data_IF_159042265683
#
_entry.id   IF_159042265683
#
_cell.length_a   1.000
_cell.length_b   1.000
_cell.length_c   1.000
_cell.angle_alpha   90.00
_cell.angle_beta   90.00
_cell.angle_gamma   90.00
#
_symmetry.space_group_name_H-M   'P 1'
#
loop_
_entity.id
_entity.type
_entity.pdbx_description
1 polymer ?
#
# COMPACT_ATOMS: atom_id res chain seq x y z
N UNK A 1 -22.20 11.95 -4.16
CA UNK A 1 -21.15 12.94 -3.67
C UNK A 1 -20.79 12.61 -2.22
N UNK A 2 -21.86 11.23 -2.12
CA UNK A 2 -21.87 10.71 -0.19
C UNK A 2 -21.52 9.17 -0.46
N UNK A 3 -20.93 9.02 0.67
CA UNK A 3 -20.51 7.52 0.96
C UNK A 3 -22.39 6.58 0.66
N UNK A 4 -22.24 5.78 0.11
CA UNK A 4 -23.15 4.69 0.03
C UNK A 4 -23.18 2.80 0.29
N UNK A 5 -24.10 2.72 0.94
CA UNK A 5 -24.36 1.12 0.99
C UNK A 5 -24.99 0.54 0.58
N UNK A 6 -24.68 -0.48 -0.72
CA UNK A 6 -25.35 -0.97 -2.05
C UNK A 6 -25.15 -2.32 -2.09
N UNK A 7 -26.27 -3.30 -1.86
CA UNK A 7 -25.75 -4.78 -1.84
C UNK A 7 -24.59 -5.32 -1.01
N UNK A 8 -24.54 -4.59 0.57
CA UNK A 8 -23.29 -5.39 1.61
C UNK A 8 -22.22 -4.79 0.96
N UNK A 9 -21.86 -3.51 0.16
CA UNK A 9 -20.84 -3.18 -0.26
C UNK A 9 -20.77 -1.25 -0.23
N UNK A 10 -20.02 -0.58 0.47
CA UNK A 10 -19.75 0.50 0.43
C UNK A 10 -19.24 1.31 -0.51
N UNK A 11 -19.67 1.85 -1.07
CA UNK A 11 -18.95 2.95 -1.52
C UNK A 11 -18.65 4.41 -1.35
N UNK A 12 -17.27 4.15 -1.61
CA UNK A 12 -16.77 6.07 -0.91
C UNK A 12 -17.28 7.03 -1.55
N UNK A 13 -17.86 8.30 -1.41
CA UNK A 13 -18.38 9.14 -1.49
C UNK A 13 -16.41 10.17 -2.38
N UNK A 14 -17.06 10.43 -2.95
CA UNK A 14 -15.75 11.25 -4.38
C UNK A 14 -15.66 12.18 -3.93
N UNK A 15 -16.48 12.95 -3.40
CA UNK A 15 -16.40 14.41 -2.83
C UNK A 15 -15.47 14.23 -1.04
N UNK A 16 -15.53 13.60 -0.77
CA UNK A 16 -14.57 13.26 0.32
C UNK A 16 -12.77 12.96 -0.41
N UNK A 17 -12.47 12.92 -1.27
CA UNK A 17 -11.23 12.85 -1.69
C UNK A 17 -10.55 14.42 -1.45
N UNK A 18 -9.18 14.32 -1.50
CA UNK A 18 -8.35 15.04 -1.17
C UNK A 18 -8.26 16.17 -2.13
N UNK A 19 -8.26 17.65 -2.53
CA UNK A 19 -8.45 18.11 -3.44
C UNK A 19 -9.26 18.14 -4.70
N UNK A 20 -10.82 17.68 -4.11
CA UNK A 20 -11.85 17.34 -5.21
C UNK A 20 -12.90 17.82 -4.37
N UNK A 21 -12.85 18.87 -5.14
CA UNK A 21 -14.25 19.69 -4.52
C UNK A 21 -15.60 19.05 -4.38
N UNK A 22 -16.19 19.19 -3.63
CA UNK A 22 -17.83 18.72 -3.74
C UNK A 22 -19.22 19.30 -5.41
N UNK A 23 -18.86 20.65 -5.65
CA UNK A 23 -19.60 21.19 -6.15
C UNK A 23 -18.73 19.95 -7.58
N UNK A 24 -17.49 20.26 -7.97
CA UNK A 24 -17.48 19.71 -9.21
C UNK A 24 -17.38 17.65 -9.18
N UNK A 25 -17.98 17.65 -8.65
CA UNK A 25 -18.28 16.17 -8.35
C UNK A 25 -19.64 16.23 -8.03
N UNK A 26 -20.92 17.08 -7.79
CA UNK A 26 -22.02 17.07 -7.94
C UNK A 26 -22.22 17.24 -9.68
N UNK A 27 -21.39 18.23 -10.45
CA UNK A 27 -21.51 18.40 -11.72
C UNK A 27 -21.87 17.12 -12.32
N UNK A 28 -20.26 16.64 -12.29
CA UNK A 28 -20.48 15.13 -12.95
C UNK A 28 -21.29 13.53 -12.52
N UNK A 29 -22.00 14.27 -11.08
CA UNK A 29 -23.05 13.13 -10.78
C UNK A 29 -24.23 13.73 -11.73
N UNK A 30 -24.65 14.51 -11.51
CA UNK A 30 -25.72 15.25 -12.79
C UNK A 30 -25.65 15.07 -14.01
N UNK A 31 -24.61 15.41 -14.57
CA UNK A 31 -24.46 14.90 -15.78
C UNK A 31 -24.22 13.32 -16.28
N UNK A 32 -24.03 12.62 -15.30
CA UNK A 32 -24.12 11.12 -15.11
C UNK A 32 -25.32 10.73 -15.24
N UNK A 33 -26.30 11.43 -14.47
CA UNK A 33 -27.49 10.94 -14.00
C UNK A 33 -28.73 11.43 -15.35
N UNK A 34 -27.86 12.38 -15.73
CA UNK A 34 -29.01 13.06 -17.19
C UNK A 34 -28.90 12.38 -18.01
N UNK A 35 -27.49 12.23 -18.39
CA UNK A 35 -27.25 11.71 -20.25
C UNK A 35 -26.83 10.24 -19.78
N UNK A 36 -26.84 9.46 -18.88
CA UNK A 36 -26.14 8.04 -18.39
C UNK A 36 -24.76 8.02 -17.58
N UNK A 37 -24.31 6.56 -17.78
CA UNK A 37 -23.24 6.10 -17.21
C UNK A 37 -22.19 6.37 -18.20
N UNK A 38 -20.90 6.87 -17.61
CA UNK A 38 -19.43 6.91 -18.40
C UNK A 38 -19.11 5.67 -19.01
N UNK A 39 -19.36 5.70 -20.14
CA UNK A 39 -18.57 4.33 -20.68
C UNK A 39 -17.88 3.77 -21.04
N UNK A 40 -16.47 4.90 -20.88
CA UNK A 40 -15.05 5.60 -20.94
C UNK A 40 -14.71 6.36 -20.78
N UNK A 41 -13.02 6.09 -20.61
CA UNK A 41 -12.43 7.64 -19.99
C UNK A 41 -12.48 8.78 -21.39
N UNK A 42 -12.39 8.32 -22.37
CA UNK A 42 -13.23 9.12 -23.93
C UNK A 42 -14.41 9.95 -23.38
N UNK A 43 -15.30 9.16 -23.24
CA UNK A 43 -16.86 9.43 -23.05
C UNK A 43 -16.77 10.43 -22.12
N UNK A 44 -16.15 10.33 -20.56
CA UNK A 44 -15.90 11.14 -19.64
C UNK A 44 -15.60 12.26 -19.94
N UNK A 45 -14.01 12.41 -20.57
CA UNK A 45 -13.60 13.46 -20.91
C UNK A 45 -14.82 14.70 -22.07
N UNK A 46 -15.59 13.89 -22.78
CA UNK A 46 -16.20 14.72 -23.97
C UNK A 46 -17.52 14.94 -23.53
N UNK A 47 -18.01 15.01 -22.06
CA UNK A 47 -18.96 15.20 -21.14
C UNK A 47 -18.64 16.16 -20.01
N UNK A 48 -17.68 16.09 -19.42
CA UNK A 48 -17.28 16.79 -18.40
C UNK A 48 -16.58 17.94 -19.19
N UNK A 49 -17.08 19.40 -18.42
CA UNK A 49 -16.72 20.82 -18.39
C UNK A 49 -15.14 21.04 -17.55
N UNK A 50 -14.13 21.81 -17.95
CA UNK A 50 -12.91 21.96 -17.69
C UNK A 50 -12.96 22.77 -16.24
N UNK A 51 -14.20 23.58 -15.85
CA UNK A 51 -14.49 23.99 -14.86
C UNK A 51 -14.61 23.38 -13.46
N UNK A 52 -15.20 22.23 -13.79
CA UNK A 52 -15.62 21.32 -12.99
C UNK A 52 -14.66 20.17 -13.01
N UNK A 53 -13.62 19.93 -13.50
CA UNK A 53 -12.47 19.17 -13.84
C UNK A 53 -11.07 19.78 -14.10
N UNK A 54 -10.28 20.34 -12.96
CA UNK A 54 -8.96 21.24 -13.09
C UNK A 54 -7.98 19.92 -12.92
N UNK A 55 -6.81 19.65 -12.40
CA UNK A 55 -5.39 19.38 -12.81
C UNK A 55 -6.05 18.80 -11.30
N UNK A 56 -5.57 19.35 -10.46
CA UNK A 56 -5.65 18.98 -8.98
C UNK A 56 -7.04 17.72 -8.56
N UNK A 57 -7.82 18.06 -8.89
CA UNK A 57 -9.20 17.25 -8.90
C UNK A 57 -9.31 16.16 -9.47
N UNK A 58 -8.25 16.36 -10.84
CA UNK A 58 -8.06 15.46 -11.57
C UNK A 58 -6.81 14.11 -11.22
N UNK A 59 -5.92 14.50 -11.20
CA UNK A 59 -4.58 14.16 -10.21
C UNK A 59 -5.64 13.13 -8.76
N UNK A 60 -6.19 14.03 -7.89
CA UNK A 60 -7.02 13.47 -6.40
C UNK A 60 -7.91 12.14 -7.01
N UNK A 61 -8.44 11.98 -8.27
CA UNK A 61 -9.81 11.14 -8.97
C UNK A 61 -8.97 9.96 -9.53
N UNK A 62 -7.79 10.32 -10.29
CA UNK A 62 -7.00 8.76 -10.91
C UNK A 62 -6.84 8.50 -9.32
N UNK A 63 -5.77 9.35 -8.21
CA UNK A 63 -4.88 8.67 -7.59
C UNK A 63 -5.85 7.56 -6.38
N UNK A 64 -7.28 8.11 -6.57
CA UNK A 64 -8.46 7.22 -5.73
C UNK A 64 -8.53 6.14 -6.25
N UNK A 65 -8.65 6.15 -7.82
CA UNK A 65 -8.68 4.87 -8.38
C UNK A 65 -10.33 5.10 -9.12
N UNK A 66 -10.66 6.46 -9.21
CA UNK A 66 -11.97 6.78 -9.55
C UNK A 66 -12.37 6.13 -11.16
N UNK A 67 -11.20 6.15 -12.01
CA UNK A 67 -11.22 5.58 -13.46
C UNK A 67 -10.40 3.88 -13.38
N UNK A 68 -10.89 3.29 -12.30
CA UNK A 68 -9.85 1.60 -12.73
C UNK A 68 -10.76 1.03 -13.20
N UNK A 69 -12.65 1.32 -13.16
CA UNK A 69 -13.11 1.04 -14.59
C UNK A 69 -12.94 0.91 -15.89
N UNK A 70 -12.20 2.10 -16.18
CA UNK A 70 -12.06 2.13 -17.49
C UNK A 70 -10.45 2.18 -17.96
N UNK A 71 -9.65 2.13 -16.89
CA UNK A 71 -7.82 1.48 -16.86
C UNK A 71 -7.31 1.83 -15.88
N UNK A 72 -6.61 0.00 -15.61
CA UNK A 72 -6.11 0.10 -14.07
C UNK A 72 -4.91 0.88 -13.94
N UNK A 73 -4.26 1.72 -15.05
CA UNK A 73 -3.06 1.63 -15.32
C UNK A 73 -3.31 3.31 -14.52
N UNK A 74 -3.42 3.38 -13.55
CA UNK A 74 -3.73 4.96 -12.99
C UNK A 74 -2.74 6.06 -13.05
N UNK A 75 -1.00 5.67 -13.04
CA UNK A 75 0.32 6.28 -13.76
C UNK A 75 -0.01 6.75 -14.92
N UNK A 76 -0.02 5.75 -15.75
CA UNK A 76 -0.95 6.63 -17.36
C UNK A 76 -1.92 7.39 -17.27
N UNK A 77 -2.81 7.54 -16.76
CA UNK A 77 -4.01 8.20 -16.67
C UNK A 77 -3.50 9.88 -16.12
N UNK A 78 -2.21 9.55 -14.69
CA UNK A 78 -2.07 10.88 -14.52
C UNK A 78 -0.60 11.44 -15.38
N UNK A 79 0.11 11.00 -16.08
CA UNK A 79 0.93 11.60 -16.63
C UNK A 79 -0.08 12.46 -17.91
N UNK A 80 -0.88 11.88 -18.71
CA UNK A 80 -2.19 12.47 -20.06
C UNK A 80 -2.59 13.44 -18.75
N UNK A 81 -2.75 13.45 -17.74
CA UNK A 81 -3.35 15.09 -17.17
C UNK A 81 -3.34 16.14 -17.86
N UNK A 82 -2.09 16.78 -18.14
CA UNK A 82 -2.25 17.59 -18.78
C UNK A 82 -2.69 18.21 -20.39
N UNK A 83 -2.33 16.51 -21.39
CA UNK A 83 -2.70 16.78 -22.65
C UNK A 83 -4.89 16.08 -22.10
N UNK A 84 -4.98 15.62 -21.28
CA UNK A 84 -6.66 15.64 -21.15
C UNK A 84 -7.56 16.79 -20.72
N UNK A 85 -6.63 18.08 -20.25
CA UNK A 85 -7.46 19.13 -19.94
C UNK A 85 -7.03 19.82 -20.90
N UNK A 86 -6.02 19.75 -22.07
CA UNK A 86 -6.27 21.23 -23.27
C UNK A 86 -7.40 20.07 -23.92
N UNK A 87 -7.27 18.97 -24.32
CA UNK A 87 -8.56 18.14 -24.99
C UNK A 87 -9.96 18.61 -24.28
N UNK A 88 -10.18 18.79 -23.31
CA UNK A 88 -11.64 19.05 -22.29
C UNK A 88 -11.44 20.37 -22.92
N UNK A 89 -10.56 21.48 -22.84
CA UNK A 89 -10.49 22.68 -22.90
C UNK A 89 -10.88 23.30 -24.30
N UNK A 90 -9.92 22.80 -25.17
CA UNK A 90 -10.41 22.73 -26.49
C UNK A 90 -11.74 22.15 -27.45
N UNK A 91 -12.56 20.94 -26.82
CA UNK A 91 -14.14 20.71 -27.09
C UNK A 91 -14.97 21.64 -26.31
N UNK A 92 -14.47 22.18 -25.20
CA UNK A 92 -15.72 23.44 -24.42
C UNK A 92 -15.25 24.99 -25.51
N UNK A 93 -14.53 25.44 -25.87
CA UNK A 93 -14.20 26.56 -26.42
C UNK A 93 -15.04 26.24 -27.92
N UNK A 94 -14.74 24.94 -28.69
CA UNK A 94 -15.68 24.62 -29.61
C UNK A 94 -17.20 24.73 -29.59
N UNK A 95 -18.01 24.35 -28.46
CA UNK A 95 -18.94 24.56 -28.60
C UNK A 95 -19.82 25.17 -27.88
N UNK A 96 -18.84 26.52 -27.42
CA UNK A 96 -19.40 27.75 -27.23
C UNK A 96 -19.21 28.98 -28.52
N UNK A 97 -18.39 28.54 -29.18
CA UNK A 97 -18.52 29.41 -30.95
C UNK A 97 -19.15 28.81 -31.64
N UNK A 98 -19.99 27.46 -31.34
CA UNK A 98 -20.42 27.17 -33.03
C UNK A 98 -20.14 27.02 -33.69
N UNK A 99 -18.74 26.51 -33.96
CA UNK A 99 -18.16 26.30 -35.17
C UNK A 99 -17.98 24.08 -34.82
N UNK A 100 -18.91 24.33 -35.88
CA UNK A 100 -18.50 22.85 -36.15
C UNK A 100 -17.47 22.52 -36.86
N UNK A 101 -16.21 22.19 -36.37
CA UNK A 101 -14.88 21.54 -37.03
C UNK A 101 -14.99 20.76 -38.66
N UNK A 102 -14.79 21.84 -39.21
CA UNK A 102 -14.83 20.59 -41.11
C UNK A 102 -14.03 19.40 -41.00
N UNK A 103 -13.18 18.99 -39.85
CA UNK A 103 -12.51 17.79 -39.59
C UNK A 103 -12.75 17.33 -38.76
N UNK A 104 -13.92 17.34 -37.99
CA UNK A 104 -14.54 16.64 -36.68
C UNK A 104 -15.26 15.68 -37.04
N UNK A 105 -15.23 15.01 -38.15
CA UNK A 105 -15.90 13.80 -38.38
C UNK A 105 -14.74 12.42 -38.50
N UNK A 106 -13.78 12.84 -38.54
CA UNK A 106 -12.47 12.03 -38.56
C UNK A 106 -12.11 11.66 -37.40
N UNK A 107 -11.71 12.69 -35.81
CA UNK A 107 -11.64 12.43 -34.61
C UNK A 107 -13.08 11.61 -33.75
N UNK A 108 -14.28 11.56 -34.84
CA UNK A 108 -15.69 11.00 -34.00
C UNK A 108 -15.20 9.24 -33.96
N UNK A 109 -14.53 8.77 -34.94
CA UNK A 109 -14.35 7.41 -35.03
C UNK A 109 -13.32 6.76 -34.26
N UNK A 110 -12.75 7.57 -33.22
CA UNK A 110 -11.51 7.17 -32.14
C UNK A 110 -12.59 7.28 -31.24
N UNK A 111 -13.09 5.92 -30.27
CA UNK A 111 -13.31 5.74 -28.99
C UNK A 111 -12.84 5.81 -28.15
N UNK A 112 -11.34 6.01 -28.42
CA UNK A 112 -10.33 5.73 -27.43
C UNK A 112 -9.64 7.05 -27.07
N UNK A 113 -8.84 7.35 -25.87
CA UNK A 113 -8.35 8.60 -25.63
C UNK A 113 -7.27 7.86 -25.89
N UNK A 114 -5.88 8.65 -26.28
CA UNK A 114 -4.41 8.52 -26.85
C UNK A 114 -3.92 8.71 -25.29
N UNK A 115 -3.29 8.23 -24.50
CA UNK A 115 -2.42 8.23 -23.28
C UNK A 115 -1.22 8.31 -23.53
N UNK A 116 -0.40 8.96 -22.87
CA UNK A 116 1.19 9.24 -22.65
C UNK A 116 1.41 7.68 -22.04
N UNK A 117 2.42 7.03 -22.58
CA UNK A 117 3.30 5.98 -22.56
C UNK A 117 4.12 6.08 -20.72
N UNK A 118 3.68 5.59 -19.84
CA UNK A 118 4.12 5.48 -18.65
C UNK A 118 4.38 3.99 -18.08
N UNK A 119 5.19 3.71 -17.21
CA UNK A 119 5.54 2.66 -16.22
C UNK A 119 4.62 2.54 -15.05
N UNK A 120 3.60 1.56 -15.12
CA UNK A 120 2.78 1.06 -14.44
C UNK A 120 2.97 1.23 -13.01
N UNK A 121 2.42 1.66 -11.68
CA UNK A 121 3.03 1.99 -10.77
C UNK A 121 3.24 0.45 -9.78
N UNK A 122 4.00 0.57 -8.98
CA UNK A 122 4.32 -0.91 -8.69
C UNK A 122 3.05 -0.73 -7.14
N UNK A 123 2.81 -1.88 -6.40
CA UNK A 123 1.39 -1.79 -5.79
C UNK A 123 2.15 -0.85 -4.33
N UNK A 124 3.43 -0.78 -3.51
CA UNK A 124 3.09 0.12 -2.79
C UNK A 124 3.12 1.76 -3.43
N UNK A 125 3.80 2.11 -4.21
CA UNK A 125 3.58 3.49 -5.08
C UNK A 125 2.25 3.63 -4.84
N UNK A 126 1.12 2.43 -6.02
CA UNK A 126 -0.50 2.94 -6.04
C UNK A 126 -0.92 2.84 -4.58
N UNK A 127 -0.27 1.82 -3.75
CA UNK A 127 -1.31 2.60 -2.01
C UNK A 127 -0.91 3.55 -1.71
N UNK A 128 0.91 4.14 -2.03
CA UNK A 128 0.96 5.66 -1.49
C UNK A 128 0.02 6.75 -1.52
N UNK A 129 -0.35 6.74 -3.10
CA UNK A 129 -0.79 7.44 -3.88
C UNK A 129 -2.26 7.60 -3.51
N UNK A 130 -3.34 6.20 -3.33
CA UNK A 130 -4.28 5.81 -2.74
C UNK A 130 -4.27 6.88 -1.18
N UNK A 131 -3.52 6.45 -0.46
CA UNK A 131 -3.49 7.14 1.10
C UNK A 131 -3.25 8.49 0.93
N UNK A 132 -2.29 8.97 0.16
CA UNK A 132 -2.09 10.38 0.30
C UNK A 132 -3.18 11.35 -0.21
N UNK A 133 -4.45 10.70 -1.17
CA UNK A 133 -5.97 10.90 -2.01
C UNK A 133 -6.65 11.00 -0.76
N UNK A 134 -6.71 9.85 -0.65
CA UNK A 134 -7.99 9.40 0.57
C UNK A 134 -7.92 9.52 2.33
N UNK A 135 -6.52 9.29 2.96
CA UNK A 135 -5.99 9.46 3.79
C UNK A 135 -5.91 8.05 4.50
N UNK A 136 -6.55 7.05 4.11
CA UNK A 136 -7.22 5.38 4.21
C UNK A 136 -6.64 4.08 3.31
N UNK A 137 -6.40 3.33 3.09
CA UNK A 137 -5.94 2.35 2.55
C UNK A 137 -7.22 1.76 2.00
N UNK A 138 -7.46 1.73 0.68
CA UNK A 138 -9.31 1.27 0.13
C UNK A 138 -9.44 0.01 -0.54
N UNK A 139 -8.13 0.09 -1.28
CA UNK A 139 -7.85 -1.13 -2.22
C UNK A 139 -7.50 -2.38 -1.54
N UNK A 140 -6.56 -2.38 -1.10
CA UNK A 140 -5.49 -3.62 -0.07
C UNK A 140 -4.57 -2.68 1.10
N UNK A 141 -3.97 -3.33 1.66
CA UNK A 141 -3.30 -2.52 2.55
C UNK A 141 -1.58 -3.05 2.53
N UNK A 142 -0.79 -2.46 2.92
CA UNK A 142 0.52 -2.55 2.74
C UNK A 142 1.10 -3.79 3.23
N UNK A 143 0.60 -4.23 4.57
CA UNK A 143 1.32 -5.31 5.07
C UNK A 143 0.25 -6.34 4.50
N UNK A 144 -0.51 -6.21 3.66
CA UNK A 144 -1.05 -7.88 3.15
C UNK A 144 -0.10 -9.20 2.25
N UNK A 145 0.71 -8.59 2.12
CA UNK A 145 1.85 -9.25 1.25
C UNK A 145 2.43 -10.18 2.04
N UNK A 146 2.70 -10.09 3.23
CA UNK A 146 3.73 -9.72 4.55
C UNK A 146 2.98 -10.85 5.90
N UNK A 147 1.70 -11.73 5.33
CA UNK A 147 0.93 -12.35 6.34
C UNK A 147 1.50 -13.29 6.83
N UNK A 148 2.71 -14.55 5.84
CA UNK A 148 3.56 -15.77 5.80
C UNK A 148 4.66 -15.04 6.70
N UNK A 149 5.26 -13.84 6.46
CA UNK A 149 5.99 -13.73 7.29
C UNK A 149 6.19 -13.19 8.60
N UNK A 150 5.00 -12.36 8.88
CA UNK A 150 4.34 -11.98 9.93
C UNK A 150 4.14 -13.65 10.89
N UNK A 151 3.12 -14.32 10.42
CA UNK A 151 3.37 -15.53 11.29
C UNK A 151 4.53 -16.24 11.67
N UNK A 152 5.71 -16.21 10.37
CA UNK A 152 6.72 -16.72 10.78
C UNK A 152 7.69 -16.28 12.28
N UNK A 153 7.82 -14.72 12.16
CA UNK A 153 8.30 -13.52 13.26
C UNK A 153 7.59 -13.46 13.82
N UNK A 154 6.61 -14.10 14.47
CA UNK A 154 5.65 -14.24 15.41
C UNK A 154 5.18 -12.82 15.77
N UNK A 155 5.00 -11.54 14.54
CA UNK A 155 3.99 -10.51 14.17
C UNK A 155 3.07 -10.75 14.84
N UNK A 156 2.41 -10.17 15.67
CA UNK A 156 0.70 -9.75 15.66
C UNK A 156 -0.34 -8.60 15.41
N UNK A 157 -1.16 -8.87 15.21
CA UNK A 157 -1.62 -7.54 14.97
C UNK A 157 -1.58 -6.90 16.55
N UNK A 158 -2.25 -5.59 16.46
CA UNK A 158 -2.02 -4.85 17.56
C UNK A 158 -3.10 -5.05 18.82
N UNK A 159 -4.00 -4.94 18.07
CA UNK A 159 -5.35 -5.81 19.12
C UNK A 159 -4.90 -6.96 19.73
N UNK A 160 -4.45 -8.02 19.04
CA UNK A 160 -4.26 -9.43 19.83
C UNK A 160 -2.94 -9.00 20.63
N UNK A 161 -2.15 -8.46 20.35
CA UNK A 161 -0.96 -7.82 20.96
C UNK A 161 -1.65 -7.54 22.70
N UNK A 162 -2.30 -6.33 22.29
CA UNK A 162 -3.05 -5.62 23.25
C UNK A 162 -3.83 -6.88 24.18
N UNK A 163 -4.68 -7.88 23.83
CA UNK A 163 -5.36 -8.42 24.73
C UNK A 163 -4.90 -9.58 25.25
N UNK A 164 -3.63 -9.89 24.53
CA UNK A 164 -3.02 -11.06 25.38
C UNK A 164 -2.06 -10.79 26.41
N UNK A 165 -2.01 -11.88 27.39
CA UNK A 165 -1.17 -11.53 28.75
C UNK A 165 0.36 -11.79 28.63
N UNK A 166 1.47 -12.43 27.23
CA UNK A 166 2.10 -11.40 27.13
C UNK A 166 2.66 -10.03 27.52
N UNK A 167 3.38 -9.55 27.88
CA UNK A 167 4.21 -8.46 28.33
C UNK A 167 4.89 -7.55 27.18
N UNK A 168 5.45 -8.56 26.61
CA UNK A 168 6.10 -7.87 25.66
C UNK A 168 6.16 -9.22 23.76
N UNK A 169 5.92 -7.92 22.73
CA UNK A 169 5.79 -8.73 21.17
C UNK A 169 5.82 -7.99 20.28
N UNK A 170 5.93 -8.10 18.91
CA UNK A 170 6.09 -7.20 17.85
C UNK A 170 4.54 -7.07 17.32
N UNK A 171 4.01 -5.97 16.61
CA UNK A 171 3.29 -5.76 15.64
C UNK A 171 4.11 -5.23 14.69
N UNK A 172 2.99 -5.12 13.77
CA UNK A 172 3.38 -4.44 12.51
C UNK A 172 2.36 -3.26 12.11
N UNK A 173 2.71 -2.45 11.36
CA UNK A 173 1.88 -1.11 11.35
C UNK A 173 2.61 0.12 10.33
N UNK A 174 1.82 0.16 9.36
CA UNK A 174 2.03 1.49 8.34
C UNK A 174 1.53 2.77 8.85
N UNK A 175 2.84 3.95 8.83
CA UNK A 175 2.62 4.99 9.35
C UNK A 175 1.25 5.63 8.39
N UNK A 176 0.57 5.90 9.11
CA UNK A 176 -0.87 7.04 8.58
C UNK A 176 -0.35 8.78 8.94
N UNK A 177 0.31 8.87 10.14
CA UNK A 177 0.70 10.44 10.28
C UNK A 177 1.62 10.79 11.60
N UNK A 178 2.35 11.43 11.54
CA UNK A 178 3.33 12.17 12.40
C UNK A 178 3.08 13.14 13.46
N UNK A 179 3.17 13.15 14.48
CA UNK A 179 3.11 14.91 15.26
C UNK A 179 4.13 14.65 16.02
N UNK A 180 5.51 15.16 15.75
CA UNK A 180 6.19 15.64 16.58
C UNK A 180 5.54 16.64 17.48
N UNK A 181 6.36 16.56 18.77
CA UNK A 181 5.86 18.02 19.92
C UNK A 181 6.95 17.84 20.86
N UNK A 182 7.23 18.39 22.09
CA UNK A 182 8.01 18.79 23.01
C UNK A 182 7.24 18.78 24.49
N UNK A 183 8.34 17.89 24.90
CA UNK A 183 7.24 17.26 26.34
C UNK A 183 7.38 18.76 27.24
N UNK A 184 6.97 19.41 28.58
CA UNK A 184 6.63 20.03 29.15
C UNK A 184 8.51 20.86 29.74
N UNK A 185 9.38 19.65 29.55
CA UNK A 185 10.71 19.75 30.16
C UNK A 185 12.20 19.88 28.37
N UNK A 186 10.78 20.00 27.40
CA UNK A 186 11.85 20.18 26.11
C UNK A 186 11.83 19.32 25.39
N UNK A 187 11.74 17.98 26.31
CA UNK A 187 12.38 16.87 25.16
C UNK A 187 11.29 16.32 24.32
N UNK A 188 12.02 16.74 23.10
CA UNK A 188 11.13 15.65 21.22
C UNK A 188 10.45 14.44 21.95
N UNK A 189 9.07 14.34 21.39
CA UNK A 189 8.51 12.78 20.87
C UNK A 189 7.61 12.94 20.27
N UNK A 190 7.27 12.02 19.48
CA UNK A 190 6.56 11.52 18.52
C UNK A 190 5.04 11.15 18.71
N UNK A 191 3.84 11.30 18.50
CA UNK A 191 2.63 10.82 18.09
C UNK A 191 2.50 9.90 16.73
N UNK A 192 3.12 9.00 16.65
CA UNK A 192 2.62 7.91 15.10
C UNK A 192 0.94 7.58 15.30
N UNK A 193 0.86 7.38 14.51
CA UNK A 193 -0.52 6.70 13.95
C UNK A 193 -0.48 5.82 13.28
N UNK A 194 -0.33 4.57 13.73
CA UNK A 194 -0.51 3.31 12.46
C UNK A 194 -1.59 2.71 12.30
N UNK A 195 -1.21 2.16 10.75
CA UNK A 195 -2.54 1.30 10.83
C UNK A 195 -2.11 -0.46 10.65
N UNK A 196 -2.40 -1.06 11.12
CA UNK A 196 -2.65 -2.77 10.56
C UNK A 196 -3.93 -3.01 9.81
N UNK A 197 -3.57 -4.34 9.85
CA UNK A 197 -4.70 -4.83 8.41
C UNK A 197 -6.23 -4.99 9.59
N UNK A 198 -6.17 -4.58 10.56
CA UNK A 198 -7.72 -4.82 11.24
C UNK A 198 -7.92 -3.48 12.05
N UNK A 199 -6.47 -2.65 12.30
CA UNK A 199 -7.32 -1.39 13.27
C UNK A 199 -6.14 -0.55 13.38
N UNK A 200 -6.69 0.42 13.40
CA UNK A 200 -5.55 1.81 13.58
C UNK A 200 -5.27 1.89 15.22
N UNK A 201 -4.28 2.76 15.19
CA UNK A 201 -3.51 2.86 16.96
C UNK A 201 -2.34 3.71 16.59
N UNK A 202 -2.36 4.31 18.06
CA UNK A 202 -1.28 5.53 18.25
C UNK A 202 -0.32 4.72 19.16
N UNK A 203 1.17 4.57 18.77
CA UNK A 203 2.28 4.93 19.20
C UNK A 203 2.65 6.23 19.91
N UNK A 204 3.47 6.55 21.21
CA UNK A 204 4.31 7.15 22.13
C UNK A 204 5.55 6.99 21.29
N UNK A 205 6.57 7.73 20.53
CA UNK A 205 7.98 7.49 20.02
C UNK A 205 8.48 8.72 21.53
N UNK A 206 9.51 7.95 22.35
CA UNK A 206 10.12 9.22 22.83
C UNK A 206 11.68 9.44 22.39
N UNK A 207 12.03 10.51 23.31
CA UNK A 207 13.27 11.00 22.22
C UNK A 207 14.26 10.05 21.61
N UNK A 208 14.97 8.69 22.45
CA UNK A 208 16.31 8.45 21.85
C UNK A 208 15.57 7.36 20.92
N UNK A 209 14.63 6.82 20.75
CA UNK A 209 13.96 6.29 19.20
C UNK A 209 13.54 6.90 18.33
N UNK A 210 13.19 8.15 18.73
CA UNK A 210 12.84 9.09 17.53
C UNK A 210 14.01 9.54 17.24
N UNK A 211 15.19 10.21 17.98
CA UNK A 211 16.11 10.50 17.01
C UNK A 211 17.22 9.51 16.46
N UNK A 212 16.99 8.54 16.64
CA UNK A 212 17.48 7.21 16.21
C UNK A 212 16.73 6.75 15.13
N UNK A 213 15.53 7.04 14.21
CA UNK A 213 14.28 6.91 13.42
C UNK A 213 13.38 7.90 12.60
N UNK A 214 14.15 9.43 12.80
CA UNK A 214 13.73 10.61 12.33
C UNK A 214 13.52 10.48 10.97
N UNK A 215 14.83 10.39 10.45
CA UNK A 215 15.14 10.17 9.02
C UNK A 215 14.03 8.74 7.88
N UNK A 216 13.76 7.93 8.98
CA UNK A 216 12.67 6.70 8.08
C UNK A 216 11.69 7.20 8.34
N UNK A 217 11.26 7.51 9.39
CA UNK A 217 9.64 7.73 10.26
C UNK A 217 8.97 8.87 8.95
N UNK A 218 8.26 8.16 7.51
CA UNK A 218 7.60 8.82 7.19
C UNK A 218 5.86 8.37 6.54
N UNK A 219 4.99 8.98 5.94
CA UNK A 219 3.64 8.18 5.79
C UNK A 219 3.84 6.84 4.71
N UNK A 220 3.16 6.58 5.27
CA UNK A 220 3.11 5.01 4.05
C UNK A 220 4.57 4.33 3.86
N UNK A 221 5.06 4.21 4.94
CA UNK A 221 6.46 3.47 5.39
C UNK A 221 6.34 2.09 6.32
N UNK A 222 6.35 1.28 6.65
CA UNK A 222 5.53 -0.03 7.13
C UNK A 222 6.68 -0.22 8.33
N UNK A 223 6.61 -0.83 9.31
CA UNK A 223 7.47 -1.20 10.32
C UNK A 223 6.86 -2.47 11.04
N UNK A 224 7.95 -2.70 11.40
CA UNK A 224 8.42 -4.01 12.87
C UNK A 224 8.15 -3.02 14.33
N UNK A 225 7.25 -3.48 15.15
CA UNK A 225 7.64 -2.45 16.46
C UNK A 225 7.91 -3.35 17.56
N UNK A 226 8.75 -3.49 18.14
CA UNK A 226 8.97 -4.30 19.81
C UNK A 226 8.09 -3.31 20.81
N UNK A 227 6.85 -3.85 21.44
CA UNK A 227 6.01 -3.06 22.33
C UNK A 227 6.40 -4.09 23.50
N UNK A 228 6.22 -3.39 24.66
CA UNK A 228 5.83 -3.55 25.95
C UNK A 228 4.49 -3.14 26.94
N UNK A 229 4.57 -4.07 27.65
CA UNK A 229 3.45 -3.67 28.36
C UNK A 229 3.69 -3.45 29.80
N UNK A 230 3.65 -1.70 30.55
CA UNK A 230 3.46 -1.72 31.65
C UNK A 230 1.85 -1.76 32.12
N UNK A 231 2.29 -2.13 33.81
CA UNK A 231 0.80 -1.91 34.23
C UNK A 231 0.97 -0.53 35.02
N UNK A 232 -0.37 0.17 35.08
CA UNK A 232 -0.44 1.40 35.45
C UNK A 232 -0.88 1.25 36.89
N UNK A 233 0.15 1.87 38.20
CA UNK A 233 -0.51 1.65 39.23
C UNK A 233 -1.29 2.70 39.65
N UNK A 234 -2.44 1.79 40.06
CA UNK A 234 -3.97 1.90 41.06
C UNK A 234 -4.49 1.88 39.77
N UNK A 235 -4.39 0.99 38.50
CA UNK A 235 -5.19 0.33 37.23
C UNK A 235 -5.01 -0.37 37.16
N UNK A 236 -5.18 -1.75 37.02
CA UNK A 236 -4.65 -2.98 37.03
C UNK A 236 -5.74 -3.38 35.36
N UNK A 237 -6.62 -2.77 35.41
CA UNK A 237 -7.70 -2.69 33.37
C UNK A 237 -6.96 -2.23 32.32
N UNK A 238 -5.82 -1.16 32.86
CA UNK A 238 -5.22 0.02 31.60
C UNK A 238 -3.80 -0.19 31.60
N UNK A 239 -3.29 -0.39 30.24
CA UNK A 239 -1.90 -1.05 29.70
C UNK A 239 -1.10 0.32 29.49
N UNK A 240 -0.07 0.62 29.86
CA UNK A 240 0.56 1.93 28.97
C UNK A 240 1.79 0.70 28.08
N UNK A 241 1.31 1.28 26.78
CA UNK A 241 2.45 0.53 25.66
C UNK A 241 3.48 1.73 25.70
N UNK A 242 4.80 1.14 25.72
CA UNK A 242 5.97 1.31 25.30
C UNK A 242 6.39 1.17 23.86
N UNK A 243 6.97 1.96 23.44
CA UNK A 243 8.30 0.77 21.86
C UNK A 243 9.45 1.10 22.75
N UNK A 244 9.59 -0.45 22.13
CA UNK A 244 11.30 -0.37 22.41
C UNK A 244 12.50 -0.48 21.44
N UNK A 245 11.52 -0.97 20.52
CA UNK A 245 12.09 -0.97 19.42
C UNK A 245 11.28 -1.16 17.63
N UNK A 246 11.94 0.16 16.87
CA UNK A 246 11.17 0.29 15.83
C UNK A 246 12.15 -0.04 14.34
N UNK A 247 11.79 -1.11 14.01
CA UNK A 247 12.50 -1.27 12.21
C UNK A 247 12.00 -1.69 11.27
N UNK A 248 12.39 -0.57 10.02
CA UNK A 248 11.97 -0.76 9.25
C UNK A 248 11.71 -2.31 8.41
N UNK A 249 10.34 -2.30 8.11
CA UNK A 249 9.83 -3.46 7.30
C UNK A 249 10.58 -4.42 6.05
N UNK A 250 11.44 -3.45 5.36
CA UNK A 250 11.92 -3.64 4.26
C UNK A 250 13.22 -4.30 5.08
N UNK A 251 13.96 -3.55 5.95
CA UNK A 251 15.25 -4.00 6.53
C UNK A 251 14.77 -5.41 6.91
N UNK A 252 13.80 -5.72 7.63
CA UNK A 252 13.72 -7.19 8.25
C UNK A 252 13.39 -7.98 7.43
N UNK A 253 12.56 -7.75 6.66
CA UNK A 253 12.62 -8.44 5.28
C UNK A 253 14.01 -9.22 4.36
N UNK A 254 14.91 -7.96 4.42
CA UNK A 254 15.88 -8.60 3.35
C UNK A 254 16.84 -8.90 4.46
N UNK A 255 16.77 -9.06 5.31
CA UNK A 255 18.11 -9.22 6.13
C UNK A 255 18.55 -10.54 6.05
N UNK A 256 19.55 -11.45 5.87
CA UNK A 256 20.04 -12.50 5.61
C UNK A 256 19.62 -13.52 6.88
N UNK A 257 19.26 -14.75 7.02
CA UNK A 257 19.58 -15.97 7.84
C UNK A 257 20.97 -15.77 8.19
N UNK A 258 21.25 -16.24 9.59
CA UNK A 258 22.68 -16.80 9.64
C UNK A 258 22.82 -18.05 9.28
N UNK A 259 21.85 -18.70 9.14
CA UNK A 259 21.59 -20.27 8.79
C UNK A 259 20.15 -20.99 7.96
N UNK A 260 19.72 -21.64 7.71
CA UNK A 260 18.96 -21.98 7.24
C UNK A 260 18.55 -23.77 6.83
N UNK A 261 18.10 -24.79 7.63
CA UNK A 261 17.78 -25.91 7.27
C UNK A 261 16.62 -26.05 6.24
N UNK A 262 16.49 -26.63 5.30
CA UNK A 262 15.73 -26.76 4.56
C UNK A 262 15.52 -28.32 4.37
N UNK A 263 13.96 -28.88 4.92
CA UNK A 263 13.20 -30.45 4.57
C UNK A 263 13.16 -30.08 3.38
N UNK A 264 13.82 -31.44 2.71
CA UNK A 264 13.37 -31.67 1.31
C UNK A 264 12.34 -32.47 1.41
N UNK A 265 10.91 -32.42 0.55
CA UNK A 265 9.95 -33.86 0.60
C UNK A 265 10.49 -34.45 -0.59
N UNK A 266 9.83 -36.13 -0.56
CA UNK A 266 10.31 -37.43 -1.76
C UNK A 266 9.73 -36.17 -2.91
N UNK A 267 9.36 -35.22 -3.06
CA UNK A 267 8.62 -34.84 -4.59
C UNK A 267 9.61 -33.46 -4.47
N UNK A 268 10.32 -32.76 -3.82
CA UNK A 268 11.36 -31.43 -4.16
C UNK A 268 11.69 -31.85 -5.71
N UNK A 269 12.06 -30.39 -6.26
CA UNK A 269 12.43 -30.39 -7.43
C UNK A 269 13.81 -29.69 -7.29
N UNK A 270 14.95 -30.55 -7.36
CA UNK A 270 16.36 -30.35 -7.70
C UNK A 270 16.59 -29.22 -8.04
N UNK A 271 15.72 -28.41 -9.39
CA UNK A 271 16.38 -27.42 -10.31
C UNK A 271 15.80 -26.32 -9.82
N UNK A 272 14.85 -26.09 -9.02
CA UNK A 272 14.13 -25.07 -8.26
C UNK A 272 14.95 -24.52 -7.11
N UNK A 273 15.40 -25.83 -6.05
CA UNK A 273 16.18 -25.59 -5.47
C UNK A 273 17.76 -25.03 -5.83
N UNK A 274 18.04 -25.43 -7.04
CA UNK A 274 19.43 -24.97 -7.04
C UNK A 274 19.05 -23.44 -8.15
N UNK A 275 18.30 -22.88 -8.76
CA UNK A 275 17.91 -21.63 -8.62
C UNK A 275 18.02 -20.45 -7.53
N UNK A 276 16.97 -20.73 -6.74
CA UNK A 276 16.78 -20.81 -5.07
C UNK A 276 17.70 -19.93 -4.46
N UNK A 277 18.76 -21.09 -4.06
CA UNK A 277 20.22 -20.84 -3.74
C UNK A 277 21.15 -20.59 -4.80
N UNK A 278 21.15 -20.33 -6.04
CA UNK A 278 21.94 -19.98 -7.36
C UNK A 278 23.27 -19.03 -6.65
N UNK A 279 22.29 -17.86 -5.92
CA UNK A 279 23.69 -16.35 -5.70
C UNK A 279 24.34 -16.88 -4.37
N UNK A 280 25.65 -16.26 -4.41
CA UNK A 280 26.69 -16.48 -2.93
C UNK A 280 25.87 -15.49 -2.22
N UNK A 281 25.94 -15.49 -1.06
CA UNK A 281 25.73 -14.66 0.06
C UNK A 281 26.06 -14.89 1.66
N UNK A 282 25.88 -14.98 2.08
CA UNK A 282 26.12 -15.10 3.61
C UNK A 282 25.50 -16.18 4.76
N UNK A 283 24.49 -16.90 4.15
CA UNK A 283 23.43 -17.88 4.56
C UNK A 283 24.64 -19.23 4.67
N UNK A 284 24.77 -20.32 5.93
CA UNK A 284 24.50 -21.11 5.87
C UNK A 284 23.11 -22.17 5.04
N UNK A 285 23.46 -22.99 4.24
CA UNK A 285 22.18 -23.88 3.75
C UNK A 285 22.32 -25.25 4.15
N UNK A 286 21.34 -25.55 5.51
CA UNK A 286 21.69 -27.42 5.45
C UNK A 286 20.53 -27.45 5.08
N UNK A 287 20.35 -28.48 3.76
CA UNK A 287 19.21 -30.04 2.88
C UNK A 287 19.04 -31.04 4.05
N UNK A 288 18.18 -31.20 4.47
CA UNK A 288 17.53 -32.36 5.23
C UNK A 288 16.99 -33.44 4.29
N UNK A 289 17.47 -34.29 3.75
CA UNK A 289 16.65 -35.48 3.08
C UNK A 289 16.06 -36.73 4.17
N UNK A 290 15.22 -37.24 4.05
CA UNK A 290 14.50 -37.94 5.09
C UNK A 290 14.05 -39.10 4.18
N UNK A 291 14.45 -40.36 4.35
CA UNK A 291 14.08 -41.60 3.73
C UNK A 291 13.10 -42.76 4.82
N UNK A 292 12.16 -42.92 4.82
CA UNK A 292 11.51 -43.94 5.59
C UNK A 292 11.93 -43.69 7.40
N UNK A 293 13.39 -44.25 7.55
CA UNK A 293 14.10 -44.61 8.39
C UNK A 293 15.48 -43.59 8.93
N UNK A 294 15.70 -43.16 7.46
CA UNK A 294 17.23 -42.40 7.95
C UNK A 294 17.35 -41.06 7.49
N UNK A 295 18.14 -39.94 8.19
CA UNK A 295 17.95 -38.50 8.07
C UNK A 295 19.16 -38.16 7.76
N UNK A 296 19.77 -37.65 6.47
CA UNK A 296 20.86 -37.41 5.82
C UNK A 296 20.88 -35.84 5.80
N UNK A 297 21.69 -34.92 6.29
CA UNK A 297 21.96 -33.80 6.32
C UNK A 297 22.88 -33.10 5.62
N UNK A 298 23.13 -32.51 4.26
CA UNK A 298 23.90 -32.00 3.21
C UNK A 298 24.24 -30.30 3.45
N UNK A 299 24.99 -30.14 4.29
CA UNK A 299 25.81 -29.00 4.15
C UNK A 299 26.51 -28.19 2.70
N UNK A 300 25.84 -27.51 2.16
CA UNK A 300 26.69 -26.32 0.84
C UNK A 300 27.86 -26.27 1.44
N UNK A 301 28.73 -26.23 0.80
CA UNK A 301 30.66 -25.66 0.82
C UNK A 301 30.43 -24.13 0.98
N UNK A 302 29.61 -23.71 0.03
CA UNK A 302 29.38 -22.40 0.10
C UNK A 302 28.36 -21.64 0.94
N UNK A 303 28.14 -20.27 1.95
CA UNK A 303 26.82 -19.91 1.98
C UNK A 303 26.73 -19.20 0.66
N UNK A 304 25.15 -19.47 0.95
CA UNK A 304 24.02 -18.97 -0.01
C UNK A 304 23.56 -17.68 0.31
N UNK A 305 22.94 -16.43 -0.49
CA UNK A 305 22.20 -15.65 0.24
C UNK A 305 20.37 -16.09 0.18
N UNK A 306 19.72 -16.06 1.01
CA UNK A 306 18.44 -16.50 1.57
C UNK A 306 18.47 -15.60 2.59
N UNK A 307 17.24 -15.02 2.62
CA UNK A 307 16.07 -13.97 3.11
C UNK A 307 14.71 -14.50 3.34
N UNK A 308 13.69 -13.62 3.98
CA UNK A 308 12.38 -13.82 3.91
C UNK A 308 11.76 -13.98 2.48
N UNK A 309 12.04 -13.44 1.29
CA UNK A 309 11.98 -13.66 0.26
C UNK A 309 11.73 -14.65 -0.28
N UNK A 310 13.50 -15.17 -0.01
CA UNK A 310 13.77 -17.06 -0.76
C UNK A 310 12.74 -18.07 0.07
N UNK A 311 12.50 -17.28 1.87
CA UNK A 311 11.75 -18.33 2.27
C UNK A 311 10.60 -18.30 1.50
N UNK A 312 9.65 -17.29 1.42
CA UNK A 312 7.92 -17.02 0.94
C UNK A 312 8.03 -17.89 -0.63
N UNK A 313 9.03 -17.80 -1.13
CA UNK A 313 9.34 -18.55 -2.41
C UNK A 313 9.04 -20.31 -2.38
N UNK A 314 10.03 -20.58 -1.52
CA UNK A 314 9.86 -21.94 -0.71
C UNK A 314 8.24 -22.79 -0.36
N UNK A 315 7.48 -21.77 0.34
CA UNK A 315 6.32 -22.11 0.85
C UNK A 315 5.02 -22.09 -0.14
N UNK A 316 5.22 -21.47 -1.20
CA UNK A 316 4.21 -20.95 -2.24
C UNK A 316 4.37 -22.28 -3.41
N UNK A 317 5.19 -23.37 -3.51
CA UNK A 317 4.71 -24.58 -3.37
C UNK A 317 4.52 -25.65 -2.91
N UNK A 318 3.93 -25.47 -1.47
CA UNK A 318 3.80 -26.95 -0.82
C UNK A 318 2.00 -26.64 -1.26
N UNK A 319 1.99 -27.71 -2.04
CA UNK A 319 0.60 -27.85 -2.29
C UNK A 319 0.62 -29.27 -1.50
#
# INVERSE_FOLDING_TARGET
SDFKAINGKLYYGLGAIKNVGFEAISNIVNERENNGQFKSFFNFINRVNVKDVNKLQLEGLVKAGAFDEFDKDRNKILNSIPKIIQKIKNMNDDKENHQSNLFGEQEKNKEEFDFESSTPWSVKELLSEEFKSIGFYLTNHPLNEFEEIFNQLKIKSYNQFYEDESNEGRVAGTIMSIQEKKSAKGTPYAIIKFSDKKAEFELFLFSEILVANRNRLKESESFVITLQKDKISGDETKKRINVKKILNLEEVINKPYSKVTIELKNDFNLEEIKQLLSNRGETEINLVVKDKNKKAIYSLQENREFDLNHLKSLKVKEY
#
